data_IF_689665702733
#
_entry.id   IF_689665702733
#
_cell.length_a   1.000
_cell.length_b   1.000
_cell.length_c   1.000
_cell.angle_alpha   90.00
_cell.angle_beta   90.00
_cell.angle_gamma   90.00
#
_symmetry.space_group_name_H-M   'P 1'
#
loop_
_entity.id
_entity.type
_entity.pdbx_description
1 polymer ?
#
# COMPACT_ATOMS: atom_id res chain seq x y z
N UNK A 1 -10.83 51.81 46.64
CA UNK A 1 -11.79 52.26 45.46
C UNK A 1 -12.59 51.29 45.17
N UNK A 2 -13.58 50.70 45.35
CA UNK A 2 -15.00 50.96 45.23
C UNK A 2 -15.13 51.32 44.07
N UNK A 3 -16.59 51.10 43.46
CA UNK A 3 -17.52 49.94 43.84
C UNK A 3 -18.29 49.31 42.79
N UNK A 4 -19.22 48.43 43.30
CA UNK A 4 -19.79 47.51 41.77
C UNK A 4 -21.48 48.14 41.75
N UNK A 5 -21.99 47.81 40.92
CA UNK A 5 -23.20 47.36 40.61
C UNK A 5 -23.88 46.72 39.69
N UNK A 6 -24.73 45.91 40.01
CA UNK A 6 -25.58 45.36 39.08
C UNK A 6 -26.91 45.26 39.30
N UNK A 7 -27.81 45.32 38.38
CA UNK A 7 -28.87 43.88 38.62
C UNK A 7 -29.27 43.54 37.09
N UNK A 8 -30.28 43.47 36.22
CA UNK A 8 -31.43 42.45 36.72
C UNK A 8 -32.51 42.15 36.27
N UNK A 9 -33.69 41.66 36.40
CA UNK A 9 -34.79 41.20 35.91
C UNK A 9 -35.87 41.92 34.59
N UNK A 10 -36.88 40.93 34.23
CA UNK A 10 -37.10 39.67 33.78
C UNK A 10 -38.34 39.97 33.81
N UNK A 11 -38.98 38.51 32.61
CA UNK A 11 -40.36 38.25 32.65
C UNK A 11 -41.33 38.86 31.83
N UNK A 12 -42.15 38.17 30.67
CA UNK A 12 -43.28 37.89 30.58
C UNK A 12 -44.38 37.74 29.70
N UNK A 13 -45.11 36.68 29.34
CA UNK A 13 -44.87 35.39 28.47
C UNK A 13 -46.09 34.73 28.30
N UNK A 14 -46.06 33.56 27.02
CA UNK A 14 -47.29 32.63 26.46
C UNK A 14 -48.62 32.90 25.91
N UNK A 15 -48.45 32.25 25.46
CA UNK A 15 -50.03 32.04 24.76
C UNK A 15 -49.59 31.01 23.78
N UNK A 16 -49.98 29.66 23.26
CA UNK A 16 -50.81 28.55 23.81
C UNK A 16 -52.59 28.66 23.19
N UNK A 17 -52.27 28.22 22.23
CA UNK A 17 -53.94 27.88 21.60
C UNK A 17 -54.00 26.15 20.74
N UNK A 18 -55.27 25.69 21.06
CA UNK A 18 -55.87 24.20 20.44
C UNK A 18 -57.06 24.10 20.92
N UNK A 19 -57.78 23.41 20.06
CA UNK A 19 -58.13 22.17 19.53
C UNK A 19 -58.84 22.20 18.29
N UNK A 20 -59.95 21.20 17.81
CA UNK A 20 -59.98 19.76 17.75
C UNK A 20 -59.78 18.97 16.80
N UNK A 21 -60.25 17.27 17.36
CA UNK A 21 -60.32 16.40 16.42
C UNK A 21 -61.70 15.79 16.55
N UNK A 22 -62.36 14.75 15.64
CA UNK A 22 -61.89 13.56 15.76
C UNK A 22 -62.12 13.11 14.08
N UNK A 23 -61.81 11.90 13.59
CA UNK A 23 -62.51 10.32 14.06
C UNK A 23 -61.51 9.20 13.28
N UNK A 24 -61.32 8.01 14.47
CA UNK A 24 -61.22 6.54 14.42
C UNK A 24 -60.80 6.16 13.41
N UNK A 25 -60.34 4.69 13.17
CA UNK A 25 -60.25 3.32 13.76
C UNK A 25 -58.93 2.62 13.64
N UNK A 26 -58.50 1.82 14.62
CA UNK A 26 -58.85 1.26 15.58
C UNK A 26 -57.52 -0.28 16.06
N UNK A 27 -58.11 -0.91 17.24
CA UNK A 27 -56.87 -1.57 17.88
C UNK A 27 -55.98 -1.69 18.34
N UNK A 28 -55.37 -1.80 19.50
CA UNK A 28 -55.62 -2.49 20.12
C UNK A 28 -54.98 -4.44 20.12
N UNK A 29 -54.21 -5.17 20.70
CA UNK A 29 -53.58 -4.70 22.43
C UNK A 29 -52.68 -6.52 22.00
N UNK A 30 -51.81 -5.95 23.32
CA UNK A 30 -50.57 -5.04 23.93
C UNK A 30 -48.96 -5.95 24.29
N UNK A 31 -48.07 -5.15 24.93
CA UNK A 31 -47.33 -6.50 25.81
C UNK A 31 -46.03 -6.24 25.86
N UNK A 32 -45.26 -6.27 26.84
CA UNK A 32 -43.90 -6.16 27.21
C UNK A 32 -42.54 -6.15 25.98
N UNK A 33 -41.55 -5.70 26.96
CA UNK A 33 -40.07 -5.78 27.14
C UNK A 33 -39.04 -6.76 26.85
N UNK A 34 -37.92 -6.75 25.79
CA UNK A 34 -37.59 -7.89 25.63
C UNK A 34 -36.72 -8.56 26.64
N UNK A 35 -36.13 -10.18 26.02
CA UNK A 35 -35.09 -10.81 26.61
C UNK A 35 -34.60 -11.57 25.40
N UNK A 36 -33.04 -11.77 26.07
CA UNK A 36 -32.13 -12.55 25.27
C UNK A 36 -32.39 -13.99 24.90
N UNK A 37 -32.71 -14.52 23.86
CA UNK A 37 -32.05 -15.56 23.63
C UNK A 37 -31.03 -16.62 22.14
N UNK A 38 -30.24 -17.50 22.48
CA UNK A 38 -29.44 -17.40 21.58
C UNK A 38 -29.62 -18.83 20.26
N UNK A 39 -30.18 -18.31 19.64
CA UNK A 39 -30.61 -19.66 18.31
C UNK A 39 -29.34 -19.58 17.75
N UNK A 40 -29.16 -21.88 18.31
CA UNK A 40 -28.18 -22.05 17.67
C UNK A 40 -28.38 -22.39 16.04
N UNK A 41 -27.68 -21.76 14.83
CA UNK A 41 -28.06 -22.46 13.72
C UNK A 41 -26.89 -23.12 13.07
N UNK A 42 -27.22 -25.11 13.39
CA UNK A 42 -26.94 -25.90 13.00
C UNK A 42 -27.12 -25.94 11.15
N UNK A 43 -25.94 -25.88 10.26
CA UNK A 43 -25.39 -26.06 8.79
C UNK A 43 -25.52 -27.28 8.53
N UNK A 44 -26.76 -28.40 8.03
CA UNK A 44 -26.41 -29.18 6.96
C UNK A 44 -25.82 -28.92 5.65
N UNK A 45 -24.86 -29.30 4.69
CA UNK A 45 -24.10 -29.37 3.64
C UNK A 45 -24.55 -29.03 2.52
N UNK A 46 -25.43 -28.70 1.48
CA UNK A 46 -25.86 -28.59 0.67
C UNK A 46 -25.10 -28.94 -0.70
N UNK A 47 -25.56 -30.12 -1.90
CA UNK A 47 -24.81 -30.66 -2.71
C UNK A 47 -24.39 -29.54 -3.91
N UNK A 48 -23.90 -30.73 -4.78
CA UNK A 48 -23.42 -29.96 -5.70
C UNK A 48 -24.01 -29.44 -6.90
N UNK A 49 -24.13 -28.01 -7.34
CA UNK A 49 -25.12 -27.35 -8.17
C UNK A 49 -24.07 -25.98 -8.72
N UNK A 50 -23.57 -26.81 -10.00
CA UNK A 50 -22.61 -25.66 -10.49
C UNK A 50 -23.56 -24.44 -11.40
N UNK A 51 -23.78 -23.77 -10.84
CA UNK A 51 -24.56 -22.47 -11.72
C UNK A 51 -23.77 -21.31 -11.76
N UNK A 52 -22.99 -21.31 -13.38
CA UNK A 52 -22.30 -20.21 -13.29
C UNK A 52 -22.80 -18.55 -13.65
N UNK A 53 -22.82 -17.56 -12.56
CA UNK A 53 -23.21 -16.94 -12.86
C UNK A 53 -22.48 -15.12 -12.36
N UNK A 54 -22.95 -14.60 -13.82
CA UNK A 54 -21.18 -13.97 -14.32
C UNK A 54 -21.82 -12.50 -13.16
N UNK A 55 -22.13 -12.13 -12.65
CA UNK A 55 -22.05 -10.69 -12.04
C UNK A 55 -21.34 -9.37 -12.18
N UNK A 56 -21.14 -9.03 -13.50
CA UNK A 56 -20.76 -7.53 -13.81
C UNK A 56 -20.86 -6.05 -12.40
N UNK A 57 -19.60 -6.09 -11.95
CA UNK A 57 -19.28 -5.12 -11.22
C UNK A 57 -18.17 -4.19 -11.89
N UNK A 58 -19.13 -3.05 -12.30
CA UNK A 58 -17.43 -1.69 -13.03
C UNK A 58 -16.73 -1.88 -13.96
N UNK A 59 -17.53 -2.33 -14.87
CA UNK A 59 -16.22 -1.68 -16.55
C UNK A 59 -15.58 -2.32 -16.89
N UNK A 60 -14.39 -3.53 -15.54
CA UNK A 60 -13.33 -3.83 -15.94
C UNK A 60 -13.48 -5.63 -16.19
N UNK A 61 -13.38 -6.52 -17.67
CA UNK A 61 -13.19 -7.75 -17.66
C UNK A 61 -11.88 -8.37 -16.54
N UNK A 62 -12.95 -9.84 -15.93
CA UNK A 62 -12.58 -10.38 -15.03
C UNK A 62 -11.79 -11.51 -15.57
N UNK A 63 -10.40 -11.46 -15.25
CA UNK A 63 -9.72 -12.75 -16.05
C UNK A 63 -11.27 -14.25 -15.62
N UNK A 64 -11.19 -15.14 -16.49
CA UNK A 64 -11.56 -16.76 -16.35
C UNK A 64 -10.82 -17.13 -15.34
N UNK A 65 -11.38 -18.79 -14.67
CA UNK A 65 -10.79 -19.48 -13.93
C UNK A 65 -9.55 -19.26 -13.13
N UNK A 66 -10.66 -18.80 -11.89
CA UNK A 66 -10.00 -18.45 -10.86
C UNK A 66 -10.56 -19.76 -9.77
N UNK A 67 -9.29 -20.98 -9.33
CA UNK A 67 -10.01 -21.58 -8.51
C UNK A 67 -9.97 -21.28 -7.41
N UNK A 68 -11.50 -21.60 -6.64
CA UNK A 68 -11.36 -21.41 -4.97
C UNK A 68 -10.04 -21.64 -4.32
N UNK A 69 -9.91 -21.00 -3.20
CA UNK A 69 -8.68 -20.96 -2.16
C UNK A 69 -9.90 -20.63 -1.21
N UNK A 70 -9.19 -21.32 0.25
CA UNK A 70 -10.06 -20.91 1.49
C UNK A 70 -10.19 -19.56 2.01
N UNK A 71 -11.02 -18.96 2.71
CA UNK A 71 -11.15 -17.47 3.42
C UNK A 71 -11.13 -17.67 4.80
N UNK A 72 -10.53 -18.52 5.30
CA UNK A 72 -10.78 -18.92 6.97
C UNK A 72 -10.04 -18.06 7.64
N UNK A 73 -9.89 -17.39 8.68
CA UNK A 73 -9.52 -16.59 9.29
C UNK A 73 -8.48 -15.58 8.51
N UNK A 74 -9.46 -14.65 7.51
CA UNK A 74 -9.06 -13.56 6.95
C UNK A 74 -10.22 -11.93 7.37
N UNK A 75 -10.38 -11.61 8.10
CA UNK A 75 -10.64 -10.34 8.41
C UNK A 75 -10.58 -9.60 7.20
N UNK A 76 -11.75 -9.29 6.89
CA UNK A 76 -12.43 -8.07 5.72
C UNK A 76 -12.99 -6.86 6.04
N UNK A 77 -12.44 -5.86 5.45
CA UNK A 77 -13.16 -4.31 5.76
C UNK A 77 -14.43 -4.33 5.10
N UNK A 78 -14.32 -4.71 4.12
CA UNK A 78 -15.50 -4.74 2.69
C UNK A 78 -15.89 -5.97 2.34
N UNK A 79 -17.12 -6.32 1.72
CA UNK A 79 -17.18 -7.43 0.99
C UNK A 79 -16.52 -7.30 -0.90
N UNK A 80 -16.15 -6.11 -0.91
CA UNK A 80 -15.39 -5.82 -1.85
C UNK A 80 -13.69 -5.91 -2.17
N UNK A 81 -13.51 -6.93 -0.86
CA UNK A 81 -11.86 -6.67 -0.53
C UNK A 81 -12.48 -8.63 -0.37
N UNK A 82 -13.18 -8.73 -0.07
CA UNK A 82 -13.60 -10.76 -0.03
C UNK A 82 -13.47 -11.40 -1.93
N UNK A 83 -14.37 -10.03 -2.42
CA UNK A 83 -14.05 -10.61 -4.43
C UNK A 83 -12.57 -10.31 -4.77
N UNK A 84 -11.75 -9.95 -3.86
CA UNK A 84 -10.35 -9.48 -4.08
C UNK A 84 -9.62 -10.38 -3.99
N UNK A 85 -9.65 -11.14 -2.48
CA UNK A 85 -9.08 -12.17 -2.58
C UNK A 85 -8.68 -13.26 -3.29
N UNK A 86 -9.07 -14.03 -4.02
CA UNK A 86 -8.69 -15.34 -5.30
C UNK A 86 -7.79 -13.87 -6.11
N UNK A 87 -7.78 -12.80 -6.24
CA UNK A 87 -6.60 -12.57 -7.00
C UNK A 87 -5.34 -11.66 -6.43
N UNK A 88 -5.62 -11.33 -5.24
CA UNK A 88 -4.56 -10.40 -4.34
C UNK A 88 -3.46 -11.85 -3.82
N UNK A 89 -3.93 -12.84 -3.66
CA UNK A 89 -2.89 -14.46 -3.17
C UNK A 89 -2.63 -15.16 -4.37
N UNK A 90 -2.97 -14.17 -5.90
CA UNK A 90 -2.42 -14.81 -6.98
C UNK A 90 -1.47 -14.03 -7.60
N UNK A 91 -1.18 -13.25 -6.66
CA UNK A 91 0.14 -11.64 -6.72
C UNK A 91 1.36 -12.80 -6.59
N UNK A 92 2.18 -12.25 -7.08
CA UNK A 92 3.76 -12.75 -7.03
C UNK A 92 3.40 -11.63 -5.50
N UNK A 93 4.80 -11.91 -4.93
CA UNK A 93 5.36 -10.77 -3.46
C UNK A 93 7.07 -10.74 -4.17
N UNK A 94 7.69 -9.91 -3.67
CA UNK A 94 8.94 -9.77 -4.32
C UNK A 94 9.87 -10.28 -3.54
N UNK A 95 10.87 -11.25 -4.14
CA UNK A 95 11.63 -11.96 -3.64
C UNK A 95 13.53 -10.91 -3.22
N UNK A 96 12.99 -9.82 -2.25
CA UNK A 96 14.00 -8.59 -1.68
C UNK A 96 15.12 -8.92 -1.49
N UNK A 97 16.30 -8.62 -1.76
CA UNK A 97 17.68 -8.58 -2.44
C UNK A 97 18.29 -7.78 -1.46
N UNK A 98 19.21 -8.58 -0.74
CA UNK A 98 20.32 -7.84 0.10
C UNK A 98 21.45 -7.52 -0.62
N UNK A 99 22.55 -6.59 -0.29
CA UNK A 99 23.75 -5.89 -1.19
C UNK A 99 24.53 -6.27 0.34
N UNK A 100 25.54 -6.96 -0.07
CA UNK A 100 26.60 -7.49 0.71
C UNK A 100 27.72 -6.49 -0.10
N UNK A 101 28.59 -5.74 1.00
CA UNK A 101 29.58 -4.86 0.47
C UNK A 101 31.21 -5.76 0.25
N UNK A 102 30.58 -6.46 -0.34
CA UNK A 102 32.06 -7.81 -0.69
C UNK A 102 32.77 -7.38 -1.57
N UNK A 103 32.22 -6.65 -2.55
CA UNK A 103 33.43 -6.34 -4.02
C UNK A 103 33.09 -4.80 -3.86
N UNK A 104 34.75 -3.87 -3.91
CA UNK A 104 35.19 -2.72 -3.81
C UNK A 104 33.91 -2.02 -5.06
N UNK A 105 33.35 -2.70 -5.81
CA UNK A 105 32.42 -2.04 -7.28
C UNK A 105 31.18 -1.59 -6.64
N UNK A 106 30.84 -1.63 -5.41
CA UNK A 106 29.76 -1.15 -4.61
C UNK A 106 29.76 -0.23 -4.00
N UNK A 107 31.13 -0.31 -3.10
CA UNK A 107 31.19 0.54 -2.26
C UNK A 107 30.72 2.15 -2.66
N UNK A 108 31.08 2.83 -4.08
CA UNK A 108 30.61 4.17 -4.41
C UNK A 108 29.42 4.05 -4.50
N UNK A 109 28.46 3.10 -4.64
CA UNK A 109 27.19 2.70 -4.92
C UNK A 109 26.13 2.65 -3.68
N UNK A 110 26.83 2.08 -2.66
CA UNK A 110 26.38 2.03 -1.80
C UNK A 110 26.15 3.33 -0.80
N UNK A 111 27.65 3.93 -0.75
CA UNK A 111 27.62 5.62 -0.55
C UNK A 111 26.53 6.08 -0.94
N UNK A 112 26.36 6.25 -2.45
CA UNK A 112 25.07 7.15 -2.80
C UNK A 112 23.56 6.61 -2.90
N UNK A 113 23.41 5.32 -2.21
CA UNK A 113 22.06 4.53 -1.50
C UNK A 113 21.99 5.33 -0.42
N UNK A 114 23.02 5.30 0.67
CA UNK A 114 23.24 5.63 1.71
C UNK A 114 22.48 7.20 2.02
N UNK A 115 23.74 8.06 0.47
CA UNK A 115 23.70 9.40 1.14
C UNK A 115 21.76 9.94 -0.08
N UNK A 116 21.54 8.96 -0.47
CA UNK A 116 19.60 8.82 -0.58
C UNK A 116 18.82 8.85 0.02
N UNK A 117 19.17 8.07 1.60
CA UNK A 117 18.52 7.82 2.25
C UNK A 117 18.29 6.37 2.35
N UNK A 118 18.36 6.06 1.36
CA UNK A 118 18.01 4.42 0.47
C UNK A 118 18.42 2.90 1.21
N UNK A 119 19.47 3.22 2.18
CA UNK A 119 20.55 1.93 2.70
C UNK A 119 19.41 0.85 3.20
N UNK A 120 18.25 1.20 3.77
CA UNK A 120 17.29 0.16 4.57
C UNK A 120 16.55 -0.30 3.83
N UNK A 121 16.53 -0.01 2.65
CA UNK A 121 15.69 -0.77 1.69
C UNK A 121 16.82 -2.17 0.91
N UNK A 122 17.91 -2.18 0.92
CA UNK A 122 18.64 -3.33 0.79
C UNK A 122 20.08 -3.51 1.43
N UNK A 123 19.88 -3.49 2.77
CA UNK A 123 20.66 -4.16 3.88
C UNK A 123 19.79 -5.07 4.85
N UNK A 124 19.18 -4.06 5.62
CA UNK A 124 18.97 -4.47 6.77
C UNK A 124 17.23 -5.32 6.76
N UNK A 125 16.68 -6.04 5.87
CA UNK A 125 16.22 -6.68 5.28
C UNK A 125 15.64 -8.18 6.03
N UNK A 126 14.64 -7.68 6.94
CA UNK A 126 14.06 -8.78 7.96
C UNK A 126 13.14 -9.91 7.33
N UNK A 127 12.47 -10.44 7.99
CA UNK A 127 11.14 -11.71 7.96
C UNK A 127 9.81 -10.61 7.46
N UNK A 128 9.44 -11.66 6.36
CA UNK A 128 7.66 -11.42 5.97
C UNK A 128 6.96 -12.48 6.18
N UNK A 129 5.61 -12.14 5.95
CA UNK A 129 5.02 -13.10 6.20
C UNK A 129 3.63 -13.07 5.07
N UNK A 130 3.72 -13.74 4.21
CA UNK A 130 3.19 -13.44 2.70
C UNK A 130 1.59 -13.48 3.24
N UNK A 131 0.99 -14.39 4.47
CA UNK A 131 -0.23 -14.27 4.96
C UNK A 131 -0.23 -12.70 5.09
N UNK A 132 0.36 -12.25 5.70
CA UNK A 132 -0.04 -10.73 6.63
C UNK A 132 0.20 -9.79 5.76
N UNK A 133 0.81 -9.60 4.64
CA UNK A 133 1.33 -9.17 3.45
C UNK A 133 0.27 -9.12 2.36
N UNK A 134 -0.61 -10.21 2.43
CA UNK A 134 -1.92 -10.57 1.57
C UNK A 134 -3.26 -10.01 2.51
N UNK A 135 -3.06 -9.92 3.75
CA UNK A 135 -4.27 -9.40 4.60
C UNK A 135 -4.02 -7.65 4.89
N UNK A 136 -2.93 -7.04 4.73
CA UNK A 136 -2.57 -6.03 4.23
C UNK A 136 -3.09 -5.45 2.86
N UNK A 137 -2.66 -6.19 1.95
CA UNK A 137 -2.97 -5.53 0.50
C UNK A 137 -4.45 -5.14 -0.05
N UNK A 138 -4.86 -6.50 0.90
CA UNK A 138 -6.60 -6.84 0.25
C UNK A 138 -7.40 -5.78 0.86
N UNK A 139 -7.03 -5.23 1.95
CA UNK A 139 -7.51 -4.34 2.93
C UNK A 139 -7.68 -2.60 2.69
N UNK A 140 -6.72 -2.55 1.88
CA UNK A 140 -6.86 -0.92 1.09
C UNK A 140 -8.04 -0.41 0.80
N UNK A 141 -8.26 0.28 1.39
CA UNK A 141 -9.78 0.98 0.81
C UNK A 141 -9.78 1.88 -0.32
N UNK A 142 -10.84 1.89 -1.35
CA UNK A 142 -10.65 2.28 -2.57
C UNK A 142 -10.28 3.93 -2.39
N UNK A 143 -10.55 4.87 -1.17
CA UNK A 143 -10.37 6.01 -0.95
C UNK A 143 -8.56 6.45 -0.24
N UNK A 144 -8.00 5.36 -0.19
CA UNK A 144 -6.95 5.25 1.14
C UNK A 144 -5.78 6.33 0.41
N UNK A 145 -5.90 7.03 -0.71
CA UNK A 145 -4.73 7.91 -1.48
C UNK A 145 -6.08 9.43 -1.33
N UNK A 146 -7.22 9.18 -1.09
CA UNK A 146 -8.36 10.96 -1.03
C UNK A 146 -8.01 11.43 0.08
N UNK A 147 -7.06 12.95 -0.36
CA UNK A 147 -6.68 13.85 0.80
C UNK A 147 -8.39 14.08 1.65
N UNK A 148 -8.29 14.20 2.59
CA UNK A 148 -9.54 14.80 3.22
C UNK A 148 -10.96 14.06 3.99
N UNK A 149 -11.03 12.84 3.57
CA UNK A 149 -11.72 11.82 3.61
C UNK A 149 -11.42 11.59 4.74
N UNK A 150 -12.46 10.91 5.83
CA UNK A 150 -12.65 10.31 7.23
C UNK A 150 -12.00 8.81 6.94
N UNK A 151 -10.77 8.83 7.37
CA UNK A 151 -10.34 7.20 7.66
C UNK A 151 -9.37 6.79 5.88
N UNK A 152 -9.15 8.12 5.43
CA UNK A 152 -8.17 8.32 5.14
C UNK A 152 -6.90 7.35 5.28
N UNK A 153 -5.95 6.50 4.33
CA UNK A 153 -4.26 6.08 4.75
C UNK A 153 -5.20 5.33 5.85
N UNK A 154 -5.94 4.75 6.32
CA UNK A 154 -6.45 3.52 7.72
C UNK A 154 -6.29 2.23 6.35
N UNK A 155 -5.95 1.31 7.30
CA UNK A 155 -5.95 -0.34 6.60
C UNK A 155 -6.33 -0.95 7.75
N UNK A 156 -7.31 -1.74 8.07
CA UNK A 156 -7.63 -3.01 8.55
C UNK A 156 -7.21 -4.44 8.28
N UNK A 157 -6.05 -4.50 9.40
CA UNK A 157 -5.70 -5.99 9.38
C UNK A 157 -5.69 -6.27 10.61
N UNK A 158 -6.08 -8.20 10.41
CA UNK A 158 -6.49 -8.65 11.57
C UNK A 158 -7.13 -8.20 12.78
N UNK A 159 -8.12 -7.46 12.59
CA UNK A 159 -8.75 -6.32 13.75
C UNK A 159 -8.64 -5.34 13.83
N UNK A 160 -7.35 -4.85 13.80
CA UNK A 160 -6.37 -3.90 13.83
C UNK A 160 -6.80 -2.65 12.97
N UNK A 161 -6.71 -0.98 13.08
CA UNK A 161 -6.83 -0.18 12.31
C UNK A 161 -5.61 0.55 12.49
N UNK A 162 -4.79 0.67 11.02
CA UNK A 162 -3.42 0.84 10.89
C UNK A 162 -2.99 1.62 10.20
N UNK A 163 -2.58 3.07 10.43
CA UNK A 163 -2.68 4.42 9.84
C UNK A 163 -1.27 4.05 8.99
N UNK A 164 -1.35 4.56 7.82
CA UNK A 164 0.34 4.23 6.67
C UNK A 164 0.19 5.53 5.93
N UNK A 165 0.80 6.37 6.36
CA UNK A 165 1.62 7.68 5.51
C UNK A 165 3.11 7.76 5.67
N UNK A 166 3.63 8.57 4.40
CA UNK A 166 4.60 8.90 4.04
C UNK A 166 5.49 9.19 5.76
N UNK A 167 5.21 10.04 6.64
CA UNK A 167 5.61 10.50 7.64
C UNK A 167 5.71 9.21 8.72
N UNK A 168 4.91 8.21 8.79
CA UNK A 168 5.18 7.19 9.70
C UNK A 168 6.04 6.04 8.93
N UNK A 169 5.60 6.17 7.52
CA UNK A 169 6.73 4.74 7.20
C UNK A 169 8.34 5.60 7.17
N UNK A 170 8.73 7.06 7.38
CA UNK A 170 9.96 7.60 7.34
C UNK A 170 10.62 7.25 8.75
N UNK A 171 9.54 7.66 9.97
CA UNK A 171 9.37 7.62 11.09
C UNK A 171 9.90 6.16 11.48
N UNK A 172 9.18 5.07 11.01
CA UNK A 172 10.07 3.58 11.16
C UNK A 172 11.08 3.81 10.22
N UNK A 173 11.48 3.73 9.41
CA UNK A 173 12.54 3.67 8.59
C UNK A 173 14.06 4.28 9.37
N UNK A 174 13.81 5.42 10.52
CA UNK A 174 14.33 6.25 10.62
C UNK A 174 14.96 7.26 9.65
N UNK A 175 14.12 7.32 8.75
CA UNK A 175 14.65 8.45 7.42
C UNK A 175 14.52 9.85 7.67
N UNK A 176 14.60 10.65 7.22
CA UNK A 176 14.83 12.21 7.36
C UNK A 176 13.92 12.55 6.20
N UNK A 177 12.56 13.50 6.05
CA UNK A 177 12.37 14.04 5.31
C UNK A 177 12.48 14.97 4.52
N UNK A 178 12.94 14.76 3.45
CA UNK A 178 13.88 15.72 2.93
C UNK A 178 13.55 17.64 3.01
N UNK A 179 14.22 17.97 3.79
CA UNK A 179 14.03 19.88 3.29
C UNK A 179 13.65 20.37 2.38
N UNK A 180 12.77 20.61 2.11
CA UNK A 180 12.75 21.57 0.32
C UNK A 180 13.51 22.67 0.40
N UNK A 181 14.35 22.89 -0.73
CA UNK A 181 13.25 23.42 -2.11
C UNK A 181 12.85 21.74 -2.80
N UNK A 182 11.74 21.70 -3.43
CA UNK A 182 11.70 20.48 -4.45
C UNK A 182 12.32 20.33 -5.07
N UNK A 183 12.68 18.65 -5.50
CA UNK A 183 13.79 18.61 -6.07
C UNK A 183 13.53 18.16 -7.58
N UNK A 184 14.10 19.33 -8.02
CA UNK A 184 14.05 19.65 -9.48
C UNK A 184 14.25 17.87 -10.23
N UNK A 185 13.49 17.86 -10.51
CA UNK A 185 13.31 16.43 -11.56
C UNK A 185 14.35 16.39 -13.34
N UNK A 186 15.11 15.68 -13.48
CA UNK A 186 15.36 16.09 -14.74
C UNK A 186 14.35 15.85 -16.27
N UNK A 187 14.72 16.70 -16.42
CA UNK A 187 13.58 16.69 -18.11
C UNK A 187 14.16 15.27 -19.22
N UNK A 188 13.41 14.47 -19.60
CA UNK A 188 13.55 12.97 -19.94
C UNK A 188 14.89 13.58 -21.05
N UNK A 189 15.21 14.39 -21.46
CA UNK A 189 16.23 14.74 -22.54
C UNK A 189 17.35 14.69 -21.53
N UNK A 190 17.64 15.13 -20.23
CA UNK A 190 18.72 15.48 -19.33
C UNK A 190 18.96 14.10 -18.63
N UNK A 191 17.49 12.94 -18.35
CA UNK A 191 17.87 12.06 -17.69
C UNK A 191 18.26 11.10 -19.17
N UNK A 192 17.99 10.89 -20.03
CA UNK A 192 18.93 9.93 -20.76
C UNK A 192 20.15 9.99 -21.46
N UNK A 193 20.52 11.82 -21.29
CA UNK A 193 22.19 11.88 -21.57
C UNK A 193 22.93 11.78 -20.41
N UNK A 194 22.21 11.84 -19.12
CA UNK A 194 23.37 11.30 -17.87
C UNK A 194 23.07 9.49 -17.96
N UNK A 195 21.65 9.04 -18.22
CA UNK A 195 21.72 7.31 -17.94
C UNK A 195 22.79 6.76 -18.82
N UNK A 196 22.49 7.57 -19.84
CA UNK A 196 23.71 6.91 -20.77
C UNK A 196 25.21 7.57 -20.84
N UNK A 197 25.70 8.14 -20.26
CA UNK A 197 26.69 9.26 -20.37
C UNK A 197 27.28 9.99 -21.25
N UNK A 198 25.86 10.10 -22.18
CA UNK A 198 26.20 11.30 -23.75
C UNK A 198 25.67 10.23 -25.03
N UNK A 199 25.91 9.02 -24.69
CA UNK A 199 25.70 7.75 -25.96
C UNK A 199 23.95 8.00 -26.29
N UNK A 200 23.26 8.18 -25.82
CA UNK A 200 22.15 8.91 -26.56
C UNK A 200 21.12 10.45 -25.69
N UNK A 201 20.87 10.92 -26.65
CA UNK A 201 20.33 12.14 -26.90
C UNK A 201 19.15 12.62 -26.70
N UNK A 202 18.61 11.85 -26.80
CA UNK A 202 16.73 11.92 -26.99
C UNK A 202 16.16 10.70 -26.66
N UNK A 203 15.08 11.08 -25.41
CA UNK A 203 14.03 9.90 -25.23
C UNK A 203 13.56 9.19 -26.55
N UNK A 204 13.64 7.30 -26.42
CA UNK A 204 13.09 7.16 -28.07
C UNK A 204 11.81 7.34 -28.20
N UNK A 205 11.04 7.61 -29.10
CA UNK A 205 9.80 7.64 -30.04
C UNK A 205 8.53 6.46 -29.20
N UNK A 206 8.89 5.50 -29.66
CA UNK A 206 8.15 4.40 -28.92
C UNK A 206 8.43 4.14 -27.46
N UNK A 207 8.98 4.84 -26.72
CA UNK A 207 9.22 5.28 -25.32
C UNK A 207 10.28 4.04 -24.51
N UNK A 208 10.81 3.13 -25.01
CA UNK A 208 11.75 1.79 -24.73
C UNK A 208 13.24 2.05 -24.75
N UNK A 209 13.37 2.97 -24.12
CA UNK A 209 14.73 3.27 -22.92
C UNK A 209 15.91 2.29 -22.88
N UNK A 210 16.23 1.27 -23.37
CA UNK A 210 17.10 -0.16 -23.43
C UNK A 210 17.94 0.08 -22.10
N UNK A 211 17.91 -0.92 -21.44
CA UNK A 211 18.99 -1.18 -19.90
C UNK A 211 20.89 -1.54 -21.04
N UNK A 212 20.63 -1.76 -21.68
CA UNK A 212 21.80 -1.48 -22.85
C UNK A 212 22.16 -0.43 -23.08
N UNK A 213 21.51 0.42 -22.79
CA UNK A 213 22.20 1.91 -22.94
C UNK A 213 22.43 2.53 -21.94
N UNK A 214 22.42 2.08 -20.81
CA UNK A 214 23.13 2.67 -19.03
C UNK A 214 24.30 2.62 -19.22
N UNK A 215 25.10 3.47 -18.86
CA UNK A 215 26.49 3.62 -18.05
C UNK A 215 26.19 2.25 -16.85
N UNK A 216 27.56 1.95 -16.68
CA UNK A 216 27.84 1.01 -15.41
C UNK A 216 26.95 1.17 -14.21
N UNK A 217 27.41 2.78 -13.21
CA UNK A 217 26.51 3.46 -12.21
C UNK A 217 25.51 2.67 -12.64
N UNK A 218 23.95 2.82 -13.67
CA UNK A 218 22.83 3.54 -13.67
C UNK A 218 22.42 1.82 -14.09
N UNK A 219 23.13 1.15 -14.42
CA UNK A 219 23.18 -0.69 -14.68
C UNK A 219 22.97 -0.91 -13.72
N UNK A 220 24.01 -0.83 -12.59
CA UNK A 220 24.12 -1.35 -11.34
C UNK A 220 22.82 -1.14 -10.16
N UNK A 221 22.55 0.37 -10.50
CA UNK A 221 21.72 1.13 -9.50
C UNK A 221 20.03 0.50 -10.31
N UNK A 222 19.71 0.01 -11.54
CA UNK A 222 18.72 -0.74 -12.17
C UNK A 222 18.53 -1.77 -11.59
N UNK A 223 19.26 -2.69 -11.85
CA UNK A 223 19.28 -4.35 -11.42
C UNK A 223 18.97 -4.35 -9.60
N UNK A 224 19.54 -3.38 -8.73
CA UNK A 224 19.17 -2.81 -7.42
C UNK A 224 17.76 -2.81 -7.45
N UNK A 225 17.16 -1.16 -8.38
CA UNK A 225 15.58 -0.68 -8.01
C UNK A 225 14.87 -2.13 -8.11
N UNK A 226 15.33 -2.98 -9.60
CA UNK A 226 14.29 -3.82 -10.23
C UNK A 226 14.05 -4.90 -9.31
N UNK A 227 15.39 -5.62 -8.22
CA UNK A 227 14.88 -6.43 -7.58
C UNK A 227 14.14 -6.45 -6.40
N UNK A 228 14.77 -4.93 -5.85
CA UNK A 228 13.64 -4.43 -4.25
C UNK A 228 12.08 -3.62 -4.64
N UNK A 229 12.33 -2.51 -5.72
CA UNK A 229 11.58 -1.57 -5.18
C UNK A 229 10.23 -1.51 -7.06
N UNK A 230 11.23 -2.15 -8.04
CA UNK A 230 10.23 -2.48 -9.14
C UNK A 230 10.36 -3.17 -10.15
N UNK A 231 10.36 -4.71 -9.75
CA UNK A 231 9.92 -5.65 -10.22
C UNK A 231 9.57 -5.71 -11.74
N UNK A 232 10.05 -5.72 -12.50
CA UNK A 232 9.57 -5.68 -14.26
C UNK A 232 9.94 -7.11 -14.30
N UNK A 233 9.23 -7.67 -14.98
CA UNK A 233 8.77 -9.05 -16.17
C UNK A 233 9.77 -8.97 -17.78
N UNK A 234 9.96 -7.76 -17.65
CA UNK A 234 10.80 -6.68 -18.96
C UNK A 234 11.70 -6.16 -18.48
N UNK A 235 12.34 -7.21 -18.49
CA UNK A 235 14.38 -6.47 -18.33
C UNK A 235 15.11 -6.14 -19.24
N UNK A 236 14.48 -5.76 -20.11
CA UNK A 236 15.02 -5.00 -21.31
C UNK A 236 14.76 -3.71 -21.07
N UNK A 237 14.34 -2.86 -20.86
CA UNK A 237 13.93 -1.31 -20.48
C UNK A 237 13.54 -0.86 -18.81
N UNK A 238 14.07 -0.01 -19.31
CA UNK A 238 13.79 1.48 -17.76
C UNK A 238 12.89 2.16 -18.15
N UNK A 239 11.86 2.07 -17.29
CA UNK A 239 10.51 3.12 -17.59
C UNK A 239 10.80 4.15 -16.42
N UNK A 240 10.26 5.37 -17.23
CA UNK A 240 10.36 6.91 -16.64
C UNK A 240 10.81 6.91 -15.42
N UNK A 241 9.58 6.27 -14.55
CA UNK A 241 9.98 6.43 -12.56
C UNK A 241 11.25 5.74 -12.14
N UNK A 242 11.12 4.31 -12.34
CA UNK A 242 12.44 4.24 -12.21
C UNK A 242 14.01 4.92 -12.93
N UNK A 243 13.91 5.38 -14.14
CA UNK A 243 14.99 5.80 -14.38
C UNK A 243 14.99 7.34 -13.82
N UNK A 244 13.90 7.91 -12.94
CA UNK A 244 14.33 9.20 -12.34
C UNK A 244 14.55 8.48 -10.66
N UNK A 245 14.29 7.52 -10.29
CA UNK A 245 15.23 7.19 -8.87
C UNK A 245 16.36 6.90 -9.11
N UNK A 246 16.99 5.95 -9.82
CA UNK A 246 18.16 5.69 -10.18
C UNK A 246 19.11 7.18 -10.06
N UNK A 247 18.67 8.38 -11.40
CA UNK A 247 19.33 9.42 -10.87
C UNK A 247 19.28 10.30 -10.18
N UNK A 248 18.05 10.08 -8.86
CA UNK A 248 18.17 10.99 -7.88
C UNK A 248 19.42 10.20 -6.63
N UNK A 249 19.37 8.93 -6.75
CA UNK A 249 20.28 7.83 -6.02
C UNK A 249 21.42 8.62 -6.51
N UNK A 250 21.96 8.47 -7.86
CA UNK A 250 23.33 8.60 -8.30
C UNK A 250 23.97 9.80 -8.29
N UNK A 251 22.76 10.50 -8.13
CA UNK A 251 23.28 12.25 -7.84
C UNK A 251 23.33 12.85 -6.11
N UNK A 252 23.38 11.88 -5.01
CA UNK A 252 22.95 11.96 -3.99
C UNK A 252 21.74 13.01 -3.74
N UNK A 253 21.25 13.16 -4.44
CA UNK A 253 19.85 13.87 -4.27
C UNK A 253 19.23 12.98 -3.12
N UNK A 254 18.74 13.29 -2.11
CA UNK A 254 17.94 13.06 -0.74
C UNK A 254 16.53 12.17 -1.65
N UNK A 255 16.11 11.30 -1.44
CA UNK A 255 14.46 10.65 -1.19
C UNK A 255 14.10 10.54 -0.56
N UNK A 256 12.64 11.22 -0.19
CA UNK A 256 11.62 10.49 0.42
C UNK A 256 11.34 9.58 0.26
N UNK A 257 11.82 8.59 1.35
CA UNK A 257 11.82 6.93 0.76
C UNK A 257 10.09 6.61 1.69
N UNK A 258 9.38 6.99 2.38
CA UNK A 258 8.55 6.82 2.92
C UNK A 258 7.33 6.93 2.01
N UNK A 259 7.44 8.34 1.34
CA UNK A 259 6.99 8.61 -0.07
C UNK A 259 6.94 7.68 -1.05
N UNK A 260 8.11 7.20 -1.20
CA UNK A 260 8.43 5.99 -2.53
C UNK A 260 7.69 4.93 -2.21
N UNK A 261 7.66 4.05 -0.94
CA UNK A 261 7.06 2.78 -0.56
C UNK A 261 5.67 3.27 -0.42
N UNK A 262 5.22 4.41 0.08
CA UNK A 262 3.41 4.28 0.17
C UNK A 262 2.83 4.62 -1.12
N UNK A 263 4.13 4.86 -2.05
CA UNK A 263 3.21 4.93 -3.75
C UNK A 263 3.43 3.57 -4.43
N UNK A 264 4.00 2.96 -4.09
CA UNK A 264 3.96 1.23 -4.11
C UNK A 264 2.55 1.10 -3.89
N UNK A 265 2.67 0.91 -2.46
CA UNK A 265 1.26 0.91 -1.63
C UNK A 265 -0.11 1.18 -2.49
N UNK A 266 0.21 2.58 -2.77
CA UNK A 266 -1.08 2.84 -3.85
C UNK A 266 -1.30 2.18 -4.77
N UNK A 267 -0.29 1.67 -5.64
CA UNK A 267 -0.59 0.83 -6.99
C UNK A 267 -1.42 -0.23 -6.59
N UNK A 268 -1.87 -1.10 -5.44
CA UNK A 268 -2.43 -1.80 -5.38
C UNK A 268 -3.81 -1.53 -5.29
N UNK A 269 -4.25 -0.33 -4.82
CA UNK A 269 -6.01 -0.13 -4.13
C UNK A 269 -6.21 0.16 -5.54
N UNK A 270 -7.63 -0.70 -5.01
CA UNK A 270 -8.97 -0.82 -6.25
C UNK A 270 -8.57 -1.70 -7.82
N UNK A 271 -7.46 -2.26 -7.42
CA UNK A 271 -7.03 -3.31 -8.78
C UNK A 271 -7.13 -4.94 -8.38
N UNK A 272 -7.87 -5.78 -9.36
CA UNK A 272 -7.70 -6.93 -9.34
C UNK A 272 -6.62 -7.70 -10.56
N UNK A 273 -5.07 -6.80 -10.70
CA UNK A 273 -4.30 -7.46 -11.73
C UNK A 273 -3.40 -8.21 -11.00
N UNK A 274 -3.34 -9.30 -11.17
CA UNK A 274 -2.99 -10.75 -10.66
C UNK A 274 -1.51 -10.29 -11.07
N UNK A 275 -0.52 -9.89 -12.36
CA UNK A 275 0.44 -9.68 -13.00
C UNK A 275 1.20 -8.51 -11.99
N UNK A 276 0.30 -7.71 -10.88
CA UNK A 276 0.85 -6.43 -9.91
C UNK A 276 1.57 -7.31 -8.92
N UNK A 277 2.76 -7.06 -8.98
CA UNK A 277 3.89 -7.51 -7.99
C UNK A 277 3.64 -7.20 -6.96
N UNK A 278 3.74 -7.63 -5.10
CA UNK A 278 3.98 -6.96 -4.55
C UNK A 278 5.44 -6.44 -3.58
N UNK A 279 5.56 -5.32 -3.90
CA UNK A 279 7.15 -4.87 -3.29
C UNK A 279 7.30 -4.49 -1.95
N UNK A 280 8.25 -4.41 -1.45
CA UNK A 280 8.42 -4.30 0.27
C UNK A 280 7.83 -5.09 1.18
N UNK A 281 7.78 -6.57 0.98
CA UNK A 281 7.07 -6.96 1.78
C UNK A 281 7.43 -7.48 3.66
N UNK A 282 8.70 -7.45 3.76
CA UNK A 282 9.56 -7.10 4.74
C UNK A 282 9.71 -6.18 5.45
N UNK A 283 9.59 -5.43 4.40
CA UNK A 283 9.36 -3.10 5.33
C UNK A 283 7.93 -3.54 5.75
N UNK A 284 6.78 -3.86 4.81
CA UNK A 284 5.49 -4.37 5.02
C UNK A 284 5.18 -4.97 6.68
N UNK A 285 5.79 -5.94 6.61
CA UNK A 285 5.78 -6.56 7.87
C UNK A 285 6.10 -5.83 8.86
N UNK A 286 7.42 -5.40 9.15
CA UNK A 286 8.00 -4.89 10.02
C UNK A 286 7.00 -3.54 10.57
N UNK A 287 6.99 -3.11 9.62
CA UNK A 287 6.13 -1.89 9.77
C UNK A 287 4.49 -1.96 10.29
N UNK A 288 4.19 -3.04 9.51
CA UNK A 288 2.85 -3.61 10.68
C UNK A 288 2.98 -3.91 12.06
N UNK A 289 4.29 -4.89 12.20
CA UNK A 289 4.29 -5.74 13.41
C UNK A 289 4.99 -4.47 14.44
N UNK A 290 5.80 -3.50 13.75
CA UNK A 290 6.38 -2.18 14.70
C UNK A 290 4.86 -1.26 15.69
N UNK A 291 3.84 -1.26 14.67
CA UNK A 291 2.52 -0.55 15.07
C UNK A 291 1.98 -1.34 16.21
N UNK A 292 2.10 -2.82 15.87
CA UNK A 292 1.14 -3.76 16.16
C UNK A 292 1.90 -5.05 16.56
N UNK A 293 2.62 -5.89 18.02
CA UNK A 293 3.12 -6.95 17.58
C UNK A 293 2.18 -7.94 17.22
N UNK A 294 1.26 -8.29 17.92
CA UNK A 294 -0.02 -8.93 17.90
C UNK A 294 -0.65 -9.09 16.56
N UNK A 295 -0.21 -9.14 15.06
CA UNK A 295 -0.86 -9.62 14.28
C UNK A 295 -0.70 -10.60 13.38
N UNK A 296 0.29 -11.01 13.89
CA UNK A 296 0.58 -12.81 12.91
C UNK A 296 -0.42 -13.75 14.24
N UNK A 297 -0.48 -14.60 13.73
CA UNK A 297 -1.70 -15.65 13.85
C UNK A 297 -0.40 -16.85 14.02
N UNK A 298 -0.81 -17.88 15.19
CA UNK A 298 0.10 -19.20 15.41
C UNK A 298 0.27 -20.10 14.06
N UNK A 299 -0.74 -19.71 13.20
CA UNK A 299 -0.09 -20.70 11.34
C UNK A 299 0.33 -19.60 10.18
N UNK A 300 1.19 -18.03 10.68
CA UNK A 300 1.78 -17.65 9.67
C UNK A 300 2.84 -17.74 9.58
N UNK A 301 3.28 -18.67 8.59
CA UNK A 301 4.80 -19.22 8.07
C UNK A 301 5.18 -18.19 7.26
N UNK A 302 6.70 -17.96 7.98
CA UNK A 302 7.68 -17.08 7.12
C UNK A 302 7.51 -17.25 5.84
N UNK A 303 7.93 -16.45 4.97
CA UNK A 303 8.42 -15.98 3.79
C UNK A 303 10.20 -16.66 3.35
N UNK A 304 10.51 -16.50 2.30
CA UNK A 304 12.10 -16.69 1.61
C UNK A 304 12.75 -15.87 2.61
N UNK A 305 14.05 -16.26 3.22
CA UNK A 305 15.23 -15.54 3.58
C UNK A 305 15.77 -14.72 2.33
N UNK A 306 15.83 -13.10 2.63
CA UNK A 306 16.41 -12.29 1.56
C UNK A 306 18.03 -12.59 0.82
N UNK A 307 17.65 -12.84 -0.75
CA UNK A 307 19.13 -13.27 -1.27
C UNK A 307 19.83 -12.20 -1.50
N UNK A 308 21.49 -12.36 -1.70
CA UNK A 308 22.34 -11.54 -2.55
C UNK A 308 22.05 -11.51 -3.57
N UNK A 309 22.20 -9.64 -3.92
CA UNK A 309 21.62 -9.65 -5.56
C UNK A 309 23.54 -9.50 -5.77
N UNK A 310 23.56 -10.45 -6.86
CA UNK A 310 24.47 -11.01 -7.55
C UNK A 310 24.36 -9.84 -9.05
N UNK A 311 25.88 -9.30 -9.01
CA UNK A 311 25.51 -8.59 -10.63
C UNK A 311 26.25 -9.42 -11.97
N UNK A 312 25.35 -9.80 -12.27
CA UNK A 312 26.16 -10.35 -13.75
C UNK A 312 27.15 -9.56 -14.57
N UNK A 313 28.60 -9.26 -14.73
CA UNK A 313 28.79 -8.54 -15.37
C UNK A 313 29.32 -8.20 -17.07
N UNK A 314 28.29 -9.68 -17.56
CA UNK A 314 28.49 -9.80 -18.53
C UNK A 314 27.18 -9.56 -19.07
N UNK A 315 26.60 -8.36 -18.56
CA UNK A 315 25.42 -7.33 -18.81
C UNK A 315 25.76 -5.77 -19.33
N UNK A 316 27.09 -6.08 -19.18
CA UNK A 316 27.92 -4.53 -20.10
C UNK A 316 29.23 -4.55 -20.82
#
# INVERSE_FOLDING_TARGET
PHSQTHPSHAHNARTTEVPPPPTTDQNVDDGHAPLFEQARHSFCPLSQGQRVITTKVGHRKLPPNVLFIPIDDISFHSEKCVFKWKYVVRRRIADESVIFNQYYSYAAVFDLIDKAGMICTVTNLGIFYPKLVWKFIINLPTNFNEPGTPNSRNVHVCGKCILVSPTLLNNYLNTSIPASPAVVLPTSKQLVLELSSGLVRTWPTDGQFFVTKLSMKYAILYNIGVVNGYPSTHLATIFTALAQLVYLISTGKPVDVGEFIFQQIVRHVDTYGINILICFPQLITGFLLFQHSRLLADDDVAGPTPRTITINYKLF
#
